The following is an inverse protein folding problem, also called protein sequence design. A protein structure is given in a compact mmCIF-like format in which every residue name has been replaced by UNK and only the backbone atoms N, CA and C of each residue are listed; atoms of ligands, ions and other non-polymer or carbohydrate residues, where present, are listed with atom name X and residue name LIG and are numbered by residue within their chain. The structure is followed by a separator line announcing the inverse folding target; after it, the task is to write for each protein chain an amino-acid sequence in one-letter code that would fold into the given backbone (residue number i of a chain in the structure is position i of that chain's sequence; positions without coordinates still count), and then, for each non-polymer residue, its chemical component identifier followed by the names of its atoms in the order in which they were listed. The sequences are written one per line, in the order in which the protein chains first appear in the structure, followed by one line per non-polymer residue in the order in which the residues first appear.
data_IF_471854102205
#
_entry.id   IF_471854102205
#
_cell.length_a   1.000
_cell.length_b   1.000
_cell.length_c   1.000
_cell.angle_alpha   90.00
_cell.angle_beta   90.00
_cell.angle_gamma   90.00
#
_symmetry.space_group_name_H-M   'P 1'
#
loop_
_entity.id
_entity.type
_entity.pdbx_description
1 polymer ?
#
# COMPACT_ATOMS: atom_id res chain seq x y z
N UNK A 1 39.98 -5.55 24.28
CA UNK A 1 40.80 -5.85 22.01
C UNK A 1 39.55 -5.21 21.82
N UNK A 2 39.75 -3.94 21.16
CA UNK A 2 39.24 -3.26 19.87
C UNK A 2 38.49 -3.91 18.96
N UNK A 3 37.57 -4.16 18.75
CA UNK A 3 36.69 -4.91 17.13
C UNK A 3 36.20 -3.82 16.57
N UNK A 4 36.78 -3.17 15.90
CA UNK A 4 36.16 -2.00 14.51
C UNK A 4 35.01 -2.78 13.45
N UNK A 5 34.09 -1.79 14.31
CA UNK A 5 32.86 -2.24 13.53
C UNK A 5 33.75 -0.90 11.95
N UNK A 6 33.29 -2.04 10.82
CA UNK A 6 33.39 -1.35 9.51
C UNK A 6 31.89 -0.63 9.15
N UNK A 7 32.20 0.51 8.98
CA UNK A 7 31.08 1.83 8.71
C UNK A 7 31.60 0.92 6.91
N UNK A 8 30.29 0.67 6.67
CA UNK A 8 30.37 0.73 4.87
C UNK A 8 29.22 2.05 4.55
N UNK A 9 30.29 3.25 4.06
CA UNK A 9 29.24 3.98 3.96
C UNK A 9 28.66 4.06 2.40
N UNK A 10 27.45 3.81 2.52
CA UNK A 10 26.94 3.92 0.79
C UNK A 10 26.99 5.41 -0.10
N UNK A 11 28.34 5.00 -0.59
CA UNK A 11 28.86 6.26 -1.51
C UNK A 11 28.03 5.60 -3.10
N UNK A 12 27.01 6.71 -3.81
CA UNK A 12 27.25 6.76 -4.80
C UNK A 12 27.42 5.12 -5.77
N UNK A 13 26.01 4.64 -5.46
CA UNK A 13 25.60 3.98 -6.55
C UNK A 13 24.49 4.85 -7.46
N UNK A 14 25.56 4.35 -9.08
CA UNK A 14 24.56 4.81 -10.15
C UNK A 14 23.35 4.02 -10.31
N UNK A 15 22.14 4.51 -10.63
CA UNK A 15 21.36 4.02 -10.90
C UNK A 15 21.32 2.34 -11.74
N UNK A 16 20.99 1.40 -10.59
CA UNK A 16 20.67 0.07 -11.41
C UNK A 16 19.97 0.10 -12.75
N UNK A 17 20.52 -0.28 -13.84
CA UNK A 17 19.11 -0.72 -14.83
C UNK A 17 17.95 -0.83 -14.25
N UNK A 18 17.08 -0.19 -14.55
CA UNK A 18 15.77 -0.79 -13.94
C UNK A 18 15.42 -1.55 -15.17
N UNK A 19 15.69 -2.93 -15.49
CA UNK A 19 15.02 -3.65 -16.33
C UNK A 19 13.77 -2.84 -16.61
N UNK A 20 13.49 -2.87 -18.21
CA UNK A 20 12.51 -2.13 -19.00
C UNK A 20 10.96 -2.38 -18.21
N UNK A 21 10.31 -1.89 -17.81
CA UNK A 21 8.74 -1.83 -17.59
C UNK A 21 7.81 -2.73 -18.74
N UNK A 22 8.64 -3.82 -19.27
CA UNK A 22 8.24 -4.01 -20.61
C UNK A 22 7.46 -5.50 -20.32
N UNK A 23 6.25 -5.12 -20.09
CA UNK A 23 5.08 -6.30 -19.84
C UNK A 23 4.57 -6.73 -18.20
N UNK A 24 4.24 -5.48 -17.49
CA UNK A 24 3.79 -5.08 -15.98
C UNK A 24 2.98 -4.44 -16.27
N UNK A 25 2.50 -3.82 -17.40
CA UNK A 25 1.72 -2.98 -17.33
C UNK A 25 1.42 -1.55 -15.95
N UNK A 26 0.80 -1.72 -15.60
CA UNK A 26 0.34 -0.55 -14.41
C UNK A 26 0.47 -1.35 -12.60
N UNK A 27 0.78 -2.87 -12.73
CA UNK A 27 0.97 -3.69 -11.78
C UNK A 27 2.53 -3.02 -10.58
N UNK A 28 2.58 -1.90 -10.38
CA UNK A 28 3.75 -1.77 -9.78
C UNK A 28 2.77 -1.25 -8.72
N UNK A 29 3.69 -1.20 -7.41
CA UNK A 29 3.37 -0.62 -6.24
C UNK A 29 2.88 0.76 -6.22
N UNK A 30 2.10 0.90 -5.25
CA UNK A 30 1.44 2.63 -5.55
C UNK A 30 2.94 3.14 -4.61
N UNK A 31 4.29 3.01 -4.12
CA UNK A 31 5.61 3.41 -3.71
C UNK A 31 6.36 3.20 -4.84
N UNK A 32 6.21 2.46 -6.11
CA UNK A 32 6.90 2.62 -7.69
C UNK A 32 6.83 3.59 -8.36
N UNK A 33 5.11 4.36 -8.04
CA UNK A 33 4.99 5.35 -9.31
C UNK A 33 4.66 6.65 -8.08
N UNK A 34 4.42 6.61 -7.12
CA UNK A 34 4.17 7.45 -5.74
C UNK A 34 5.38 8.69 -6.31
N UNK A 35 5.38 10.02 -5.95
CA UNK A 35 6.44 10.92 -5.56
C UNK A 35 5.59 11.49 -3.83
N UNK A 36 6.70 11.84 -2.80
CA UNK A 36 8.43 11.35 -3.32
C UNK A 36 8.47 9.87 -2.97
N UNK A 37 9.17 9.21 -3.88
CA UNK A 37 10.11 8.13 -4.47
C UNK A 37 10.73 7.70 -2.77
N UNK A 38 10.97 6.61 -1.96
CA UNK A 38 11.68 6.46 -0.96
C UNK A 38 13.23 6.52 -1.09
N UNK A 39 14.21 7.22 -2.23
CA UNK A 39 15.51 7.30 -2.52
C UNK A 39 15.04 8.74 -2.34
N UNK A 40 14.12 9.77 -2.18
CA UNK A 40 13.83 10.92 -1.86
C UNK A 40 14.64 11.22 -0.21
N UNK A 41 14.25 11.05 0.45
CA UNK A 41 14.32 10.69 1.83
C UNK A 41 16.01 10.44 2.26
N UNK A 42 16.08 11.39 2.81
CA UNK A 42 17.29 11.82 3.85
C UNK A 42 17.38 11.53 5.66
N UNK A 43 18.30 11.52 5.78
CA UNK A 43 18.37 11.41 7.14
C UNK A 43 18.50 13.15 7.98
N UNK A 44 18.49 13.98 7.37
CA UNK A 44 18.60 15.32 7.60
C UNK A 44 17.26 15.57 7.67
N UNK A 45 16.06 15.07 7.53
CA UNK A 45 14.60 15.30 8.29
C UNK A 45 14.43 13.75 9.05
N UNK A 46 14.05 14.47 9.97
CA UNK A 46 13.78 13.14 10.92
C UNK A 46 12.45 13.81 12.18
N UNK A 47 12.63 13.48 13.47
CA UNK A 47 11.69 13.24 14.39
C UNK A 47 11.63 14.83 14.40
N UNK A 48 12.30 15.86 14.48
CA UNK A 48 12.50 17.81 14.98
C UNK A 48 10.88 17.87 14.14
N UNK A 49 11.33 17.45 12.67
CA UNK A 49 10.53 17.83 11.50
C UNK A 49 9.16 17.28 11.76
N UNK A 50 8.69 16.02 11.58
CA UNK A 50 7.58 16.01 11.98
C UNK A 50 6.92 16.57 13.61
N UNK A 51 7.82 16.64 14.43
CA UNK A 51 7.05 17.27 15.81
C UNK A 51 6.78 18.32 15.21
N UNK A 52 7.52 19.55 14.49
CA UNK A 52 6.77 20.78 14.22
C UNK A 52 5.72 21.05 13.05
N UNK A 53 5.87 20.12 12.13
CA UNK A 53 5.07 19.83 10.92
C UNK A 53 3.75 19.40 11.56
N UNK A 54 3.38 18.49 12.91
CA UNK A 54 2.32 18.17 13.67
C UNK A 54 1.96 19.38 14.49
N UNK A 55 2.37 19.97 15.29
CA UNK A 55 2.34 21.57 15.68
C UNK A 55 1.62 22.38 14.89
N UNK A 56 1.96 22.73 13.73
CA UNK A 56 2.06 23.62 12.69
C UNK A 56 0.60 23.08 11.77
N UNK A 57 0.36 22.16 11.52
CA UNK A 57 -1.08 21.71 11.38
C UNK A 57 -2.30 22.33 11.58
N UNK A 58 -2.90 22.92 10.49
CA UNK A 58 -4.48 23.41 11.15
C UNK A 58 -5.47 22.09 11.70
N UNK A 59 -6.07 22.63 12.86
CA UNK A 59 -6.54 21.87 13.91
C UNK A 59 -8.17 21.20 12.91
N UNK A 60 -8.56 22.11 12.19
CA UNK A 60 -9.89 21.73 11.49
C UNK A 60 -9.50 20.50 10.33
N UNK A 61 -8.20 20.50 10.03
CA UNK A 61 -7.80 19.22 8.93
C UNK A 61 -8.21 18.06 9.23
N UNK A 62 -8.42 17.00 8.15
CA UNK A 62 -8.92 15.43 8.91
C UNK A 62 -7.44 15.24 8.81
N UNK A 63 -7.12 13.98 9.67
CA UNK A 63 -6.17 12.85 9.75
C UNK A 63 -6.26 11.75 9.47
N UNK A 64 -5.77 10.70 8.70
CA UNK A 64 -5.71 9.63 8.36
C UNK A 64 -4.91 8.97 9.66
N UNK A 65 -5.10 8.00 9.83
CA UNK A 65 -3.94 6.80 10.77
C UNK A 65 -3.87 5.59 10.33
N UNK A 66 -2.34 5.16 10.03
CA UNK A 66 -2.03 3.98 9.34
C UNK A 66 -1.33 3.65 10.40
N UNK A 67 -2.28 2.66 11.00
CA UNK A 67 -0.46 1.17 12.15
C UNK A 67 -0.55 0.07 11.12
N UNK A 68 1.14 -0.05 11.43
CA UNK A 68 1.74 -0.38 10.77
C UNK A 68 2.04 -2.23 11.41
N UNK A 69 1.65 -3.01 11.74
CA UNK A 69 1.95 -4.42 12.84
C UNK A 69 3.01 -5.42 12.13
N UNK A 70 4.18 -5.22 12.40
CA UNK A 70 5.14 -6.21 11.51
C UNK A 70 5.13 -7.35 11.66
N UNK A 71 4.18 -8.28 12.43
CA UNK A 71 4.21 -9.32 12.99
C UNK A 71 3.47 -10.53 11.57
N UNK A 72 3.88 -11.72 11.84
CA UNK A 72 3.16 -12.57 11.15
C UNK A 72 3.85 -14.30 11.53
N UNK A 73 2.94 -15.02 11.46
CA UNK A 73 2.96 -16.55 11.92
C UNK A 73 3.65 -17.49 10.72
N UNK A 74 3.98 -17.19 10.01
CA UNK A 74 3.94 -17.55 8.38
C UNK A 74 4.85 -16.39 8.00
N UNK A 75 6.29 -17.00 7.44
CA UNK A 75 6.86 -16.84 6.45
C UNK A 75 6.89 -17.10 4.97
N UNK A 76 5.91 -16.58 4.02
CA UNK A 76 5.37 -16.50 2.96
C UNK A 76 6.87 -16.35 2.23
N UNK A 77 7.21 -17.50 1.12
CA UNK A 77 8.48 -17.25 0.08
C UNK A 77 8.47 -16.10 -0.63
N UNK A 78 7.42 -15.55 -1.04
CA UNK A 78 6.99 -14.37 -1.78
C UNK A 78 7.20 -13.14 -1.56
N UNK A 79 7.02 -12.91 -0.07
CA UNK A 79 6.87 -11.44 1.13
C UNK A 79 7.92 -10.95 0.63
N UNK A 80 8.05 -9.69 0.24
CA UNK A 80 8.55 -8.52 0.42
C UNK A 80 8.41 -7.44 1.48
N UNK A 81 6.92 -7.66 2.41
CA UNK A 81 7.23 -7.12 3.58
C UNK A 81 8.44 -7.42 4.79
N UNK A 82 9.14 -6.40 5.66
CA UNK A 82 9.58 -6.63 6.63
C UNK A 82 8.82 -6.93 7.59
N UNK A 83 9.03 -8.36 8.35
CA UNK A 83 8.00 -8.78 9.33
C UNK A 83 8.83 -9.37 9.98
N UNK A 84 8.36 -9.70 11.26
CA UNK A 84 8.90 -10.47 12.19
C UNK A 84 8.21 -11.56 12.06
N UNK A 85 8.96 -12.82 12.24
CA UNK A 85 8.27 -14.29 11.81
C UNK A 85 7.93 -14.49 13.69
N UNK A 86 6.76 -15.01 14.11
CA UNK A 86 6.53 -15.15 15.79
C UNK A 86 5.32 -16.05 16.26
N UNK A 87 5.54 -17.36 16.80
CA UNK A 87 3.95 -17.94 16.67
C UNK A 87 3.59 -17.43 18.08
N UNK A 88 4.18 -17.35 18.74
CA UNK A 88 3.54 -15.84 20.12
C UNK A 88 2.83 -14.88 20.19
N UNK A 89 2.02 -14.69 19.91
CA UNK A 89 1.35 -12.92 20.26
C UNK A 89 1.58 -12.52 20.76
N UNK A 90 2.08 -12.90 22.25
CA UNK A 90 2.43 -12.13 23.45
C UNK A 90 4.04 -11.58 22.83
N UNK A 91 4.44 -11.90 21.90
CA UNK A 91 5.86 -11.02 21.20
C UNK A 91 5.35 -9.84 20.84
N UNK A 92 4.02 -9.66 20.92
CA UNK A 92 3.56 -8.47 20.41
C UNK A 92 3.42 -7.05 21.03
N UNK A 93 3.23 -7.67 22.87
CA UNK A 93 2.91 -6.28 23.57
C UNK A 93 3.90 -5.81 23.90
N UNK A 94 5.34 -6.30 23.88
CA UNK A 94 6.35 -5.15 24.12
C UNK A 94 6.32 -3.68 23.34
N UNK A 95 5.72 -4.77 21.81
CA UNK A 95 5.59 -3.28 20.48
C UNK A 95 4.77 -2.55 20.58
N UNK A 96 3.73 -3.31 21.35
CA UNK A 96 2.13 -2.34 21.13
C UNK A 96 2.23 -1.45 22.42
N UNK A 97 3.19 -1.82 23.89
CA UNK A 97 3.59 -0.47 24.46
C UNK A 97 4.12 0.32 23.98
N UNK A 98 5.40 0.32 23.34
CA UNK A 98 5.69 0.99 22.37
C UNK A 98 4.97 1.78 21.29
N UNK A 99 4.30 1.33 20.95
CA UNK A 99 3.34 2.37 19.92
C UNK A 99 2.24 3.09 20.05
N UNK A 100 2.00 2.83 21.57
CA UNK A 100 1.65 3.58 22.30
C UNK A 100 1.92 5.07 22.75
N UNK A 101 3.81 4.34 23.26
CA UNK A 101 4.28 5.26 23.55
C UNK A 101 4.55 6.71 22.37
N UNK A 102 4.65 6.08 21.23
CA UNK A 102 4.65 6.80 20.10
C UNK A 102 3.29 7.81 19.99
N UNK A 103 2.60 7.48 20.02
CA UNK A 103 0.89 7.67 19.70
C UNK A 103 1.51 8.72 20.99
N UNK A 104 1.46 8.72 22.10
CA UNK A 104 1.70 9.70 23.17
C UNK A 104 2.38 10.96 22.94
N UNK A 105 3.93 10.24 22.10
CA UNK A 105 4.73 11.48 21.59
C UNK A 105 3.87 12.25 20.53
N UNK A 106 3.06 12.07 19.38
CA UNK A 106 2.50 12.39 18.67
C UNK A 106 1.56 13.38 18.80
N UNK A 107 0.85 12.65 19.77
CA UNK A 107 -0.34 13.08 20.54
C UNK A 107 0.19 14.50 21.03
N UNK A 108 1.06 14.85 21.84
CA UNK A 108 1.65 16.14 22.30
C UNK A 108 1.90 16.96 21.56
N UNK A 109 2.10 16.68 20.10
CA UNK A 109 2.18 17.51 19.23
C UNK A 109 0.91 18.08 18.56
N UNK A 110 0.28 17.19 18.44
CA UNK A 110 -1.12 17.65 17.74
C UNK A 110 -2.30 18.77 18.46
N UNK A 111 -2.40 20.16 18.34
CA UNK A 111 -3.11 20.89 18.68
C UNK A 111 -4.87 20.85 17.96
N UNK A 112 -5.77 20.72 18.72
CA UNK A 112 -7.30 20.46 17.87
C UNK A 112 -7.03 19.07 16.85
N UNK A 113 -7.54 18.12 17.24
CA UNK A 113 -7.72 16.96 16.29
C UNK A 113 -9.01 16.68 16.13
N UNK A 114 -10.18 16.52 14.82
CA UNK A 114 -10.95 16.04 14.56
C UNK A 114 -10.76 14.76 14.78
N UNK A 115 -11.89 14.08 15.47
CA UNK A 115 -12.39 12.61 15.43
C UNK A 115 -11.88 11.96 13.92
N UNK A 116 -10.78 10.99 14.31
CA UNK A 116 -10.06 10.15 13.37
C UNK A 116 -11.31 8.74 12.58
N UNK A 117 -11.33 9.92 10.82
CA UNK A 117 -12.78 9.25 10.52
C UNK A 117 -12.15 7.85 9.27
N UNK A 118 -10.29 7.94 9.62
CA UNK A 118 -9.89 7.09 8.16
C UNK A 118 -8.87 6.50 9.19
N UNK A 119 -9.11 5.03 9.71
CA UNK A 119 -7.70 4.42 10.23
C UNK A 119 -7.50 2.76 9.22
N UNK A 120 -6.16 2.27 9.10
CA UNK A 120 -5.50 1.69 8.69
C UNK A 120 -4.96 0.76 9.45
N UNK A 121 -5.41 -0.77 9.72
CA UNK A 121 -4.15 -1.75 10.25
C UNK A 121 -3.89 -2.93 9.07
N UNK A 122 -2.66 -2.46 8.93
CA UNK A 122 -1.80 -3.33 8.15
C UNK A 122 0.14 -3.66 8.41
N UNK A 123 0.76 -4.22 7.06
CA UNK A 123 2.25 -4.56 7.67
C UNK A 123 2.21 -6.06 7.04
N UNK A 124 2.34 -6.51 8.24
CA UNK A 124 2.52 -8.09 8.36
C UNK A 124 1.05 -8.82 8.42
N UNK A 125 0.84 -9.44 9.43
CA UNK A 125 -0.75 -9.32 10.15
C UNK A 125 -1.24 -8.76 10.93
N UNK A 126 -2.49 -7.88 10.37
CA UNK A 126 -3.07 -7.37 12.15
C UNK A 126 -3.81 -8.72 12.85
N UNK A 127 -3.77 -9.93 12.18
CA UNK A 127 -4.53 -11.12 12.89
C UNK A 127 -3.29 -11.98 13.85
N UNK A 128 -2.46 -11.41 13.71
CA UNK A 128 -1.37 -12.14 14.71
C UNK A 128 -1.46 -12.06 16.14
N UNK A 129 -2.25 -10.73 16.26
CA UNK A 129 -3.10 -10.95 17.39
C UNK A 129 -3.96 -11.32 18.10
N UNK A 130 -3.83 -11.50 19.34
CA UNK A 130 -5.23 -11.92 20.25
C UNK A 130 -6.27 -10.89 19.94
N UNK A 131 -7.91 -11.42 20.36
CA UNK A 131 -8.65 -10.82 20.13
C UNK A 131 -8.63 -9.25 21.18
N UNK A 132 -8.09 -9.53 22.17
CA UNK A 132 -8.06 -8.58 23.92
C UNK A 132 -7.14 -7.82 23.37
N UNK A 133 -5.70 -8.00 22.42
CA UNK A 133 -5.01 -7.76 22.66
C UNK A 133 -5.54 -6.21 21.02
N UNK A 134 -6.38 -6.50 20.00
CA UNK A 134 -7.25 -5.65 19.24
C UNK A 134 -8.15 -4.65 19.82
N UNK A 135 -8.45 -5.05 21.02
CA UNK A 135 -9.62 -4.36 21.93
C UNK A 135 -8.15 -3.46 22.27
N UNK A 136 -7.54 -3.71 23.06
CA UNK A 136 -5.99 -2.84 24.07
C UNK A 136 -5.75 -2.05 22.74
N UNK A 137 -5.14 -2.13 21.11
CA UNK A 137 -4.67 -1.26 20.52
C UNK A 137 -5.59 -0.51 20.01
N UNK A 138 -7.23 -0.76 19.85
CA UNK A 138 -7.99 -0.07 19.45
C UNK A 138 -8.61 1.13 20.37
N UNK A 139 -8.40 0.58 21.71
CA UNK A 139 -8.89 1.75 22.84
C UNK A 139 -7.68 2.55 22.89
N UNK A 140 -6.31 2.30 22.90
CA UNK A 140 -5.54 3.39 23.05
C UNK A 140 -5.30 4.13 22.09
N UNK A 141 -5.40 3.81 20.50
CA UNK A 141 -5.63 5.01 19.51
C UNK A 141 -7.12 5.75 19.89
N UNK A 142 -7.79 5.19 20.34
CA UNK A 142 -9.16 6.08 20.72
C UNK A 142 -8.85 7.02 21.78
N UNK A 143 -7.93 6.34 23.27
CA UNK A 143 -8.00 7.38 23.88
C UNK A 143 -6.80 8.13 23.48
N UNK A 144 -5.96 8.40 22.67
CA UNK A 144 -4.91 8.85 22.32
C UNK A 144 -5.03 9.93 20.71
N UNK A 145 -6.10 9.72 19.98
CA UNK A 145 -6.42 10.31 18.98
C UNK A 145 -7.77 10.53 18.62
N UNK A 146 -8.32 10.16 19.16
CA UNK A 146 -10.01 10.13 19.18
C UNK A 146 -10.61 9.77 17.83
N UNK A 147 -11.10 7.98 17.76
CA UNK A 147 -11.84 7.76 16.57
C UNK A 147 -13.02 8.23 16.49
N UNK A 148 -13.18 8.39 15.57
CA UNK A 148 -14.42 9.11 15.06
C UNK A 148 -15.76 7.81 15.46
N UNK A 149 -17.10 7.97 15.45
CA UNK A 149 -17.92 6.67 15.90
C UNK A 149 -18.80 7.39 14.40
N UNK A 150 -18.30 8.21 13.80
CA UNK A 150 -19.48 8.68 12.78
C UNK A 150 -19.85 6.94 11.81
N UNK A 151 -21.14 6.78 11.37
CA UNK A 151 -21.34 5.34 10.17
C UNK A 151 -20.86 5.28 8.81
N UNK A 152 -20.31 6.76 8.42
CA UNK A 152 -19.34 6.68 7.40
C UNK A 152 -18.21 6.64 7.11
N UNK A 153 -17.45 6.37 8.36
CA UNK A 153 -16.09 6.46 8.55
C UNK A 153 -15.45 5.04 7.79
N UNK A 154 -14.50 4.99 8.01
CA UNK A 154 -13.07 4.31 6.75
C UNK A 154 -12.54 3.62 7.79
N UNK A 155 -12.78 2.50 8.08
CA UNK A 155 -11.63 2.13 8.86
C UNK A 155 -11.44 0.58 8.38
N UNK A 156 -10.33 0.06 8.38
CA UNK A 156 -9.90 -1.17 7.29
C UNK A 156 -8.60 -1.90 7.76
N UNK A 157 -8.69 -2.85 7.83
CA UNK A 157 -7.90 -3.91 8.09
C UNK A 157 -7.21 -5.21 6.87
N UNK A 158 -6.04 -5.68 7.02
CA UNK A 158 -5.17 -6.30 6.07
C UNK A 158 -5.25 -7.80 6.84
N UNK A 159 -5.89 -8.71 6.25
CA UNK A 159 -5.69 -9.79 6.73
C UNK A 159 -5.17 -11.11 6.17
N UNK A 160 -4.65 -12.47 6.78
CA UNK A 160 -4.38 -13.56 6.55
C UNK A 160 -5.66 -14.48 6.50
N UNK A 161 -6.12 -14.85 5.46
CA UNK A 161 -7.20 -15.82 5.64
C UNK A 161 -6.97 -17.36 6.62
N UNK A 162 -6.04 -17.57 6.72
CA UNK A 162 -5.10 -18.35 8.01
C UNK A 162 -5.07 -18.20 9.09
N UNK A 163 -5.19 -16.90 9.37
CA UNK A 163 -4.89 -16.48 10.83
C UNK A 163 -6.20 -15.78 11.40
N UNK A 164 -7.37 -15.27 10.65
CA UNK A 164 -8.68 -14.61 10.78
C UNK A 164 -9.90 -16.07 10.81
N UNK A 165 -10.43 -16.05 11.70
CA UNK A 165 -11.99 -16.42 11.77
C UNK A 165 -13.05 -15.95 12.02
N UNK A 166 -14.05 -16.42 12.40
CA UNK A 166 -15.15 -15.75 12.20
C UNK A 166 -15.87 -14.79 13.56
N UNK A 167 -14.96 -15.42 14.28
CA UNK A 167 -14.88 -14.60 16.13
C UNK A 167 -14.06 -13.42 15.59
N UNK A 168 -12.68 -13.50 14.49
CA UNK A 168 -11.97 -12.23 14.06
C UNK A 168 -12.51 -11.36 13.40
N UNK A 169 -13.78 -11.67 12.88
CA UNK A 169 -14.69 -10.53 11.95
C UNK A 169 -15.45 -10.21 12.71
N UNK A 170 -16.31 -10.86 13.54
CA UNK A 170 -17.41 -10.67 14.94
C UNK A 170 -17.07 -9.39 15.54
N UNK A 171 -15.45 -9.69 15.67
CA UNK A 171 -14.31 -8.86 16.89
C UNK A 171 -13.99 -7.49 16.31
N UNK A 172 -13.85 -7.43 14.99
CA UNK A 172 -13.26 -6.12 14.63
C UNK A 172 -14.68 -5.85 13.66
N UNK A 173 -15.60 -6.36 13.64
CA UNK A 173 -16.73 -5.13 13.55
C UNK A 173 -17.24 -4.59 14.62
N UNK A 174 -17.49 -5.33 15.73
CA UNK A 174 -17.18 -4.39 17.15
C UNK A 174 -16.93 -3.32 17.56
N UNK A 175 -15.31 -3.32 17.47
CA UNK A 175 -14.71 -2.18 16.96
C UNK A 175 -14.71 -1.34 15.95
N UNK A 176 -15.73 -1.67 15.32
CA UNK A 176 -15.77 -0.75 13.99
C UNK A 176 -15.52 -0.61 12.73
N UNK A 177 -14.46 -1.97 12.77
CA UNK A 177 -14.13 -1.99 11.10
C UNK A 177 -15.01 -2.03 10.22
N UNK A 178 -15.06 -1.78 9.10
CA UNK A 178 -16.19 -1.81 8.04
C UNK A 178 -15.47 -1.83 6.59
N UNK A 179 -13.74 -2.40 6.31
CA UNK A 179 -13.42 -2.53 5.03
C UNK A 179 -12.42 -4.05 5.75
N UNK A 180 -12.44 -4.73 4.62
CA UNK A 180 -11.87 -5.73 4.55
C UNK A 180 -10.59 -5.94 3.35
N UNK A 181 -9.26 -6.25 3.80
CA UNK A 181 -8.83 -6.67 2.46
C UNK A 181 -7.69 -7.82 3.10
N UNK A 182 -8.42 -9.50 2.06
CA UNK A 182 -7.93 -10.85 1.99
C UNK A 182 -6.73 -10.67 1.39
N UNK A 183 -5.52 -11.17 2.18
CA UNK A 183 -4.60 -11.67 1.09
C UNK A 183 -4.54 -13.10 0.30
N UNK A 184 -5.07 -13.27 -1.11
CA UNK A 184 -5.52 -14.78 -1.23
C UNK A 184 -4.05 -14.85 -1.93
N UNK A 185 -3.29 -13.88 -2.94
CA UNK A 185 -2.46 -14.22 -3.37
C UNK A 185 -2.58 -15.15 -4.82
N UNK A 186 -3.11 -16.29 -4.45
CA UNK A 186 -3.53 -17.50 -5.67
C UNK A 186 -3.94 -18.44 -5.23
N UNK A 187 -4.72 -19.63 -5.57
CA UNK A 187 -5.97 -20.76 -5.30
C UNK A 187 -5.11 -21.90 -5.67
N UNK A 188 -4.08 -21.86 -6.73
CA UNK A 188 -3.48 -22.96 -7.29
C UNK A 188 -2.45 -23.47 -5.88
N UNK A 189 -2.90 -24.74 -5.42
CA UNK A 189 -2.52 -25.84 -4.78
C UNK A 189 -0.46 -25.54 -4.88
N UNK A 190 -0.24 -25.71 -5.73
CA UNK A 190 1.10 -26.11 -6.31
C UNK A 190 1.53 -24.51 -6.05
N UNK A 191 1.28 -23.79 -6.74
CA UNK A 191 1.71 -21.97 -6.82
C UNK A 191 1.81 -22.02 -4.75
N UNK A 192 0.70 -22.37 -4.11
CA UNK A 192 0.97 -21.84 -2.87
C UNK A 192 1.61 -23.00 -1.93
N UNK A 193 2.15 -24.05 -2.30
CA UNK A 193 3.52 -24.88 -1.89
C UNK A 193 4.49 -24.55 -2.41
N UNK A 194 4.82 -23.72 -3.66
CA UNK A 194 5.98 -23.27 -3.90
C UNK A 194 6.21 -22.08 -3.37
N UNK A 195 5.63 -21.48 -2.51
CA UNK A 195 5.43 -19.74 -1.81
C UNK A 195 5.29 -20.31 -0.41
N UNK A 196 4.86 -21.02 0.18
CA UNK A 196 5.10 -21.59 1.34
C UNK A 196 3.51 -20.84 2.19
N UNK A 197 2.44 -20.78 1.02
CA UNK A 197 1.51 -20.57 1.61
C UNK A 197 -0.05 -21.16 1.55
N UNK A 198 0.35 -22.34 2.13
CA UNK A 198 -1.21 -23.38 1.48
C UNK A 198 -2.32 -22.74 2.51
N UNK A 199 -2.96 -22.13 1.94
CA UNK A 199 -4.70 -21.86 1.99
C UNK A 199 -5.57 -22.14 1.14
N UNK A 200 -6.69 -23.66 1.43
CA UNK A 200 -7.56 -23.86 1.20
C UNK A 200 -8.60 -23.03 1.25
N UNK A 201 -9.14 -22.69 -0.46
CA UNK A 201 -10.27 -21.87 -0.77
C UNK A 201 -11.53 -21.53 0.29
N UNK A 202 -11.93 -22.76 0.89
CA UNK A 202 -13.18 -22.99 1.61
C UNK A 202 -12.67 -22.03 3.45
N UNK A 203 -11.23 -21.50 3.28
CA UNK A 203 -10.72 -20.36 4.20
C UNK A 203 -11.46 -18.90 4.05
N UNK A 204 -11.23 -18.72 2.83
CA UNK A 204 -11.50 -17.53 2.24
C UNK A 204 -13.18 -17.22 1.99
N UNK A 205 -13.47 -17.97 1.03
CA UNK A 205 -15.02 -18.24 1.30
C UNK A 205 -15.67 -18.24 2.63
N UNK A 206 -15.21 -18.72 3.92
CA UNK A 206 -15.75 -18.46 4.98
C UNK A 206 -16.14 -17.24 5.77
N UNK A 207 -14.97 -16.49 5.34
CA UNK A 207 -14.65 -15.25 5.67
C UNK A 207 -15.51 -14.32 4.74
N UNK A 208 -15.47 -14.16 3.49
CA UNK A 208 -16.23 -13.54 2.80
C UNK A 208 -17.88 -13.79 3.26
N UNK A 209 -18.07 -14.95 3.23
CA UNK A 209 -19.48 -15.20 3.56
C UNK A 209 -19.83 -14.63 5.12
N UNK A 210 -19.38 -14.69 6.17
CA UNK A 210 -19.34 -14.19 7.32
C UNK A 210 -19.29 -12.17 7.20
N UNK A 211 -18.29 -11.95 6.67
CA UNK A 211 -17.82 -10.44 6.06
C UNK A 211 -19.37 -9.91 5.30
N UNK A 212 -20.44 -10.47 4.04
CA UNK A 212 -21.25 -9.93 4.09
C UNK A 212 -22.34 -10.04 5.26
N UNK A 213 -22.26 -11.11 5.78
CA UNK A 213 -23.38 -11.17 7.07
C UNK A 213 -23.44 -10.18 7.73
N UNK A 214 -21.67 -9.77 8.51
CA UNK A 214 -21.74 -8.43 9.53
C UNK A 214 -22.00 -7.51 8.72
N UNK A 215 -21.72 -7.28 7.15
CA UNK A 215 -22.18 -5.92 6.68
C UNK A 215 -21.00 -4.65 6.51
N UNK A 216 -19.82 -5.67 5.98
CA UNK A 216 -18.80 -5.01 6.10
C UNK A 216 -18.89 -4.09 4.56
N UNK A 217 -18.77 -3.03 4.41
CA UNK A 217 -19.01 -2.08 3.28
C UNK A 217 -18.30 -2.58 2.27
N UNK A 218 -17.03 -2.63 2.43
CA UNK A 218 -15.91 -2.99 1.14
C UNK A 218 -15.80 -4.49 2.07
N UNK A 219 -15.22 -5.89 0.94
CA UNK A 219 -14.08 -6.68 1.00
C UNK A 219 -13.54 -7.02 -0.60
N UNK A 220 -11.91 -6.72 -0.02
CA UNK A 220 -10.92 -6.40 -1.22
C UNK A 220 -10.09 -8.03 -0.90
N UNK A 221 -9.81 -8.60 -2.14
CA UNK A 221 -9.37 -10.02 -2.83
C UNK A 221 -7.99 -9.28 -3.61
N UNK A 222 -7.16 -9.57 -2.72
CA UNK A 222 -5.61 -9.61 -3.64
C UNK A 222 -5.14 -10.54 -3.77
N UNK A 223 -4.57 -10.87 -4.70
CA UNK A 223 -3.52 -11.77 -6.25
C UNK A 223 -2.26 -11.77 -6.48
N UNK A 224 -1.31 -12.33 -6.90
CA UNK A 224 -0.47 -12.25 -7.34
C UNK A 224 -0.26 -12.65 -8.55
N UNK A 225 0.54 -11.89 -9.57
CA UNK A 225 0.60 -12.38 -10.82
C UNK A 225 2.03 -12.27 -10.89
N UNK A 226 2.62 -13.84 -11.63
CA UNK A 226 4.15 -14.03 -11.73
C UNK A 226 5.09 -14.61 -10.97
N UNK A 227 3.84 -15.50 -10.25
CA UNK A 227 4.55 -16.43 -9.16
C UNK A 227 4.75 -17.72 -9.93
N UNK A 228 5.53 -18.67 -8.83
CA UNK A 228 6.14 -19.82 -8.98
C UNK A 228 5.25 -21.23 -9.67
N UNK A 229 5.27 -21.21 -11.02
CA UNK A 229 4.29 -22.74 -11.84
C UNK A 229 3.24 -21.69 -12.07
N UNK A 230 2.47 -20.42 -12.31
CA UNK A 230 1.69 -19.89 -12.53
C UNK A 230 1.66 -19.75 -14.24
N UNK A 231 0.32 -20.29 -14.60
CA UNK A 231 0.40 -20.35 -16.15
C UNK A 231 -1.34 -19.52 -16.41
N UNK A 232 -1.39 -19.35 -17.38
CA UNK A 232 -2.48 -18.16 -18.11
C UNK A 232 -3.66 -19.00 -18.23
N UNK A 233 -3.76 -20.28 -18.19
CA UNK A 233 -4.83 -21.30 -18.12
C UNK A 233 -5.39 -21.06 -16.39
N UNK A 234 -4.31 -21.53 -15.57
CA UNK A 234 -4.34 -21.80 -13.68
C UNK A 234 -4.78 -20.44 -13.56
N UNK A 235 -4.07 -19.31 -14.21
CA UNK A 235 -4.59 -17.83 -13.18
C UNK A 235 -6.38 -18.00 -13.63
N UNK A 236 -6.69 -17.54 -14.73
CA UNK A 236 -8.09 -18.34 -15.30
C UNK A 236 -9.00 -18.70 -14.81
N UNK A 237 -8.41 -20.12 -14.50
CA UNK A 237 -9.01 -21.38 -13.18
C UNK A 237 -9.24 -20.53 -11.59
N UNK A 238 -8.19 -19.69 -11.26
CA UNK A 238 -7.96 -18.80 -9.69
C UNK A 238 -9.60 -17.62 -10.16
N UNK A 239 -8.82 -16.40 -11.13
CA UNK A 239 -10.11 -16.04 -11.55
C UNK A 239 -11.44 -16.28 -11.76
N UNK A 240 -11.55 -17.10 -11.95
CA UNK A 240 -13.14 -17.99 -12.17
C UNK A 240 -13.61 -18.07 -10.59
N UNK A 241 -12.82 -18.80 -9.47
CA UNK A 241 -12.91 -18.97 -8.45
C UNK A 241 -13.07 -17.79 -7.74
N UNK A 242 -12.25 -16.68 -7.79
CA UNK A 242 -12.35 -15.45 -6.91
C UNK A 242 -13.29 -14.51 -7.37
N UNK A 243 -14.06 -14.87 -8.45
CA UNK A 243 -15.39 -13.83 -9.49
C UNK A 243 -16.62 -15.11 -7.99
N UNK A 244 -16.55 -16.05 -8.33
CA UNK A 244 -17.46 -16.65 -7.80
C UNK A 244 -17.78 -16.36 -6.35
N UNK A 245 -16.92 -15.84 -5.65
CA UNK A 245 -17.01 -15.01 -4.26
C UNK A 245 -17.59 -13.93 -4.17
N UNK A 246 -17.93 -13.07 -5.87
CA UNK A 246 -18.25 -11.83 -5.72
C UNK A 246 -17.61 -10.86 -5.02
N UNK A 247 -16.07 -10.83 -4.27
CA UNK A 247 -15.80 -9.28 -3.98
C UNK A 247 -16.04 -7.70 -4.47
N UNK A 248 -16.64 -7.06 -3.66
CA UNK A 248 -16.48 -5.75 -3.81
C UNK A 248 -15.29 -4.62 -4.96
N UNK A 249 -13.87 -5.66 -4.42
CA UNK A 249 -12.65 -5.43 -4.81
C UNK A 249 -12.07 -6.56 -5.06
N UNK A 250 -10.84 -6.27 -6.59
CA UNK A 250 -9.90 -7.25 -6.24
C UNK A 250 -8.69 -6.38 -6.90
N UNK A 251 -7.69 -6.98 -6.42
CA UNK A 251 -6.45 -5.88 -6.23
C UNK A 251 -5.41 -6.93 -6.62
N UNK A 252 -4.78 -6.79 -7.90
CA UNK A 252 -3.90 -7.58 -8.64
C UNK A 252 -2.35 -7.07 -8.22
N UNK A 253 -1.42 -7.60 -7.73
CA UNK A 253 0.00 -7.26 -7.44
C UNK A 253 0.77 -8.22 -8.46
N UNK A 254 1.96 -7.30 -8.58
CA UNK A 254 3.01 -8.07 -9.46
C UNK A 254 4.23 -8.47 -8.42
N UNK A 255 4.72 -10.45 -8.58
CA UNK A 255 5.78 -10.70 -7.50
C UNK A 255 6.84 -10.28 -7.99
N UNK A 256 7.62 -9.35 -7.68
CA UNK A 256 8.83 -8.91 -7.78
C UNK A 256 10.39 -10.07 -6.84
N UNK A 257 10.92 -10.35 -7.98
CA UNK A 257 11.88 -11.28 -7.19
C UNK A 257 13.19 -11.01 -6.84
N UNK A 258 13.51 -10.35 -5.81
CA UNK A 258 14.80 -9.73 -5.55
C UNK A 258 15.18 -10.63 -4.16
N UNK A 259 15.47 -11.79 -4.50
CA UNK A 259 16.16 -12.17 -3.27
C UNK A 259 17.69 -12.36 -2.72
N UNK A 260 18.14 -11.37 -3.75
CA UNK A 260 19.04 -9.97 -2.78
C UNK A 260 18.69 -9.45 -1.72
N UNK A 261 17.94 -8.88 -1.80
CA UNK A 261 16.96 -7.81 -1.06
C UNK A 261 15.98 -8.37 0.25
N UNK A 262 15.11 -9.79 -0.42
CA UNK A 262 13.98 -9.98 0.58
C UNK A 262 14.64 -11.71 0.48
N UNK A 263 15.32 -11.86 1.89
CA UNK A 263 16.12 -13.45 2.02
C UNK A 263 14.61 -14.66 1.63
N UNK A 264 13.57 -14.23 1.79
CA UNK A 264 12.92 -14.82 1.90
C UNK A 264 12.58 -16.21 0.35
N UNK A 265 12.92 -15.02 -0.24
CA UNK A 265 12.61 -15.43 -1.85
C UNK A 265 13.70 -16.03 -1.93
N UNK A 266 15.10 -16.14 -1.51
CA UNK A 266 15.90 -17.54 -1.93
C UNK A 266 15.21 -18.74 -2.33
N UNK A 267 14.15 -19.24 -0.98
CA UNK A 267 13.64 -20.65 -1.37
C UNK A 267 12.77 -20.96 -2.95
N UNK A 268 12.27 -20.25 -3.55
CA UNK A 268 12.25 -19.65 -4.75
C UNK A 268 13.29 -19.93 -5.92
N UNK A 269 12.95 -21.21 -6.43
CA UNK A 269 13.82 -21.50 -7.55
C UNK A 269 13.37 -20.68 -8.95
N UNK A 270 14.16 -19.84 -9.54
CA UNK A 270 14.02 -19.16 -10.91
C UNK A 270 13.55 -20.15 -11.86
N UNK A 271 13.79 -21.13 -12.04
CA UNK A 271 13.52 -22.15 -13.12
C UNK A 271 11.56 -22.47 -13.05
N UNK A 272 11.50 -21.54 -11.92
CA UNK A 272 10.03 -22.26 -11.48
C UNK A 272 8.85 -21.13 -11.63
N UNK A 273 9.91 -19.56 -12.16
CA UNK A 273 9.28 -18.46 -12.33
C UNK A 273 8.73 -18.54 -13.87
N UNK A 274 7.16 -18.24 -14.40
CA UNK A 274 7.16 -17.50 -15.37
C UNK A 274 8.08 -16.72 -16.42
N UNK A 275 8.16 -16.62 -17.48
CA UNK A 275 9.52 -16.24 -18.47
C UNK A 275 8.53 -14.12 -18.72
N UNK A 276 9.17 -13.76 -19.16
CA UNK A 276 8.46 -12.37 -19.58
C UNK A 276 7.66 -12.24 -20.22
N UNK A 277 7.13 -13.28 -21.52
CA UNK A 277 6.14 -13.25 -22.13
C UNK A 277 5.17 -13.99 -21.98
N UNK A 278 5.30 -14.82 -21.15
CA UNK A 278 4.14 -15.68 -20.16
C UNK A 278 3.49 -14.44 -18.43
N UNK A 279 4.19 -14.12 -18.70
CA UNK A 279 4.24 -12.56 -17.07
C UNK A 279 3.18 -11.45 -17.80
N UNK A 280 3.27 -11.27 -19.41
CA UNK A 280 2.48 -10.37 -19.91
C UNK A 280 1.21 -10.82 -20.22
N UNK A 281 0.86 -12.28 -21.02
CA UNK A 281 0.18 -13.22 -20.54
C UNK A 281 -0.66 -13.31 -19.71
N UNK A 282 -0.14 -13.46 -18.81
CA UNK A 282 -0.98 -13.55 -17.53
C UNK A 282 -1.55 -12.04 -16.85
N UNK A 283 -0.72 -10.84 -17.16
CA UNK A 283 -1.69 -9.74 -17.27
C UNK A 283 -2.67 -9.51 -17.99
N UNK A 284 -2.65 -9.72 -19.38
CA UNK A 284 -3.51 -9.84 -20.20
C UNK A 284 -4.87 -10.78 -19.89
N UNK A 285 -4.45 -11.87 -19.95
CA UNK A 285 -5.72 -12.51 -19.26
C UNK A 285 -6.64 -12.38 -18.10
N UNK A 286 -5.90 -11.77 -16.96
CA UNK A 286 -6.08 -11.23 -15.98
C UNK A 286 -7.29 -9.72 -16.15
N UNK A 287 -7.02 -9.06 -16.84
CA UNK A 287 -7.41 -7.91 -17.27
C UNK A 287 -8.98 -8.65 -18.47
N UNK A 288 -8.98 -8.93 -19.23
CA UNK A 288 -10.20 -9.69 -19.89
C UNK A 288 -10.86 -10.47 -18.95
N UNK A 289 -10.13 -10.96 -18.21
CA UNK A 289 -11.96 -11.72 -17.10
C UNK A 289 -11.86 -11.12 -16.36
N UNK A 290 -11.74 -9.79 -15.59
CA UNK A 290 -11.93 -8.85 -14.99
C UNK A 290 -12.93 -7.50 -15.56
N UNK A 291 -12.66 -7.35 -16.75
CA UNK A 291 -13.06 -6.44 -17.69
C UNK A 291 -14.84 -7.41 -17.84
N UNK A 292 -14.62 -8.79 -18.62
CA UNK A 292 -15.37 -9.20 -18.61
C UNK A 292 -16.56 -9.40 -18.00
N UNK A 293 -16.04 -9.63 -16.89
CA UNK A 293 -17.27 -9.47 -15.23
C UNK A 293 -17.49 -8.73 -14.89
N UNK A 294 -17.14 -7.26 -15.43
CA UNK A 294 -18.15 -6.09 -15.49
C UNK A 294 -17.10 -5.17 -14.32
N UNK A 295 -15.82 -5.93 -13.72
CA UNK A 295 -15.06 -4.75 -13.03
C UNK A 295 -15.22 -3.46 -13.52
N UNK A 296 -14.00 -2.58 -12.99
CA UNK A 296 -13.71 -1.10 -13.22
C UNK A 296 -12.45 -1.60 -12.97
N UNK A 297 -11.52 -1.28 -13.85
CA UNK A 297 -10.31 -0.95 -13.61
C UNK A 297 -9.87 0.96 -12.89
N UNK A 298 -9.65 0.84 -11.60
CA UNK A 298 -9.59 2.05 -10.47
C UNK A 298 -8.15 2.66 -11.27
N UNK A 299 -7.17 1.68 -11.02
CA UNK A 299 -5.73 1.95 -11.43
C UNK A 299 -4.89 1.13 -10.20
N UNK A 300 -3.51 0.91 -10.42
CA UNK A 300 -2.48 0.59 -9.83
C UNK A 300 -3.28 -1.25 -9.60
N UNK A 301 -3.52 -2.13 -10.35
CA UNK A 301 -4.10 -3.46 -10.32
C UNK A 301 -4.97 -3.68 -9.30
N UNK A 302 -6.05 -2.74 -8.73
CA UNK A 302 -7.01 -2.16 -8.38
C UNK A 302 -8.09 -1.70 -9.01
N UNK A 303 -8.91 -3.21 -9.03
CA UNK A 303 -10.57 -3.39 -9.55
C UNK A 303 -11.52 -3.59 -8.79
N UNK A 304 -12.85 -2.50 -8.95
CA UNK A 304 -13.70 -2.68 -7.86
C UNK A 304 -15.76 -2.60 -9.09
N UNK A 305 -16.23 -3.11 -8.46
CA UNK A 305 -17.33 -3.27 -9.04
C UNK A 305 -18.10 -2.16 -9.86
N UNK A 306 -18.73 -2.11 -10.60
CA UNK A 306 -19.15 -0.88 -10.92
C UNK A 306 -20.15 0.19 -9.76
N UNK A 307 -20.81 -0.58 -9.10
CA UNK A 307 -21.39 0.08 -8.00
C UNK A 307 -20.61 0.48 -6.87
N UNK A 308 -19.39 0.25 -6.38
CA UNK A 308 -18.56 0.58 -5.52
C UNK A 308 -18.02 2.20 -5.61
N UNK A 309 -18.03 2.80 -4.55
CA UNK A 309 -17.08 4.51 -4.02
C UNK A 309 -16.52 4.36 -4.98
N UNK A 310 -15.21 3.44 -5.24
CA UNK A 310 -14.47 4.08 -6.01
C UNK A 310 -14.79 4.36 -7.42
N UNK A 311 -15.19 3.64 -8.03
CA UNK A 311 -15.67 3.85 -9.39
C UNK A 311 -16.79 5.00 -9.64
N UNK A 312 -17.51 5.11 -8.68
CA UNK A 312 -18.26 5.85 -8.64
C UNK A 312 -17.83 7.59 -8.46
N UNK A 313 -16.66 7.52 -7.49
CA UNK A 313 -15.72 8.74 -7.67
C UNK A 313 -14.75 9.03 -9.00
N UNK A 314 -14.35 7.50 -9.25
CA UNK A 314 -13.74 7.75 -10.56
C UNK A 314 -14.99 8.05 -12.33
N UNK A 315 -15.95 8.06 -11.89
CA UNK A 315 -16.94 8.51 -13.09
C UNK A 315 -17.34 9.77 -12.68
N UNK A 316 -17.29 10.17 -11.39
CA UNK A 316 -17.90 11.55 -11.11
C UNK A 316 -16.40 12.70 -10.93
N UNK A 317 -15.13 12.20 -11.50
CA UNK A 317 -13.89 12.94 -11.09
C UNK A 317 -13.65 13.70 -9.74
N UNK A 318 -13.97 12.54 -9.07
CA UNK A 318 -13.82 12.77 -6.95
C UNK A 318 -13.13 11.53 -6.59
N UNK A 319 -12.17 10.86 -7.76
CA UNK A 319 -11.64 10.09 -7.13
C UNK A 319 -10.07 10.18 -6.95
N UNK A 320 -9.67 10.35 -5.48
CA UNK A 320 -8.37 10.94 -4.91
C UNK A 320 -6.95 9.45 -4.59
N UNK A 321 -6.20 10.07 -4.38
CA UNK A 321 -5.07 9.44 -4.42
C UNK A 321 -4.35 9.46 -2.89
N UNK A 322 -3.39 8.73 -2.21
CA UNK A 322 -2.44 8.96 -0.98
C UNK A 322 -1.85 7.84 -0.64
N UNK A 323 -1.23 8.21 0.26
CA UNK A 323 -0.68 7.12 1.28
C UNK A 323 -1.20 6.07 1.56
N UNK A 324 -2.70 6.10 1.53
CA UNK A 324 -3.47 4.89 1.95
C UNK A 324 -4.13 4.14 0.55
N UNK A 325 -3.81 4.79 -0.20
CA UNK A 325 -4.34 4.31 -1.47
C UNK A 325 -5.20 5.08 -2.12
N UNK A 326 -6.25 4.58 -3.07
CA UNK A 326 -7.03 5.59 -3.44
C UNK A 326 -8.40 5.93 -2.40
N UNK A 327 -8.89 6.70 -2.49
CA UNK A 327 -10.39 7.37 -1.73
C UNK A 327 -11.07 8.09 -2.49
N UNK A 328 -12.43 8.60 -1.70
CA UNK A 328 -13.23 9.42 -2.40
C UNK A 328 -12.72 10.28 -1.85
N UNK A 329 -12.57 11.46 -2.53
CA UNK A 329 -11.81 13.03 -2.34
C UNK A 329 -10.58 13.05 -1.88
N UNK A 330 -10.30 14.44 -1.26
CA UNK A 330 -9.00 14.43 -0.64
C UNK A 330 -8.18 13.42 0.09
N UNK A 331 -6.99 13.08 0.00
CA UNK A 331 -6.69 11.90 0.59
C UNK A 331 -6.09 12.61 1.72
N UNK A 332 -6.03 14.32 1.86
CA UNK A 332 -5.37 14.56 3.45
C UNK A 332 -4.14 14.44 3.86
N UNK A 333 -3.84 14.20 5.03
CA UNK A 333 -2.65 13.93 6.10
C UNK A 333 -3.06 12.57 6.13
N UNK A 334 -1.44 11.60 6.79
CA UNK A 334 -1.62 10.76 6.79
C UNK A 334 -0.40 10.43 8.16
N UNK A 335 -0.97 10.15 9.47
CA UNK A 335 0.23 9.73 10.43
C UNK A 335 0.40 8.37 10.35
N UNK A 336 1.31 7.51 10.25
CA UNK A 336 1.91 6.51 9.83
C UNK A 336 2.72 6.11 11.19
N UNK A 337 2.09 5.17 12.26
CA UNK A 337 2.24 4.64 13.38
C UNK A 337 3.22 3.25 13.09
N UNK A 338 4.22 2.87 13.76
CA UNK A 338 4.68 1.65 14.11
C UNK A 338 6.01 1.18 12.81
N UNK A 339 7.06 0.78 13.15
CA UNK A 339 8.00 0.06 12.60
C UNK A 339 8.03 0.29 11.05
N UNK A 340 8.97 1.08 10.70
CA UNK A 340 8.91 0.97 9.29
C UNK A 340 7.10 1.90 8.39
N UNK A 341 6.85 2.50 9.36
CA UNK A 341 5.46 3.28 8.66
C UNK A 341 6.05 4.68 7.83
N UNK A 342 4.83 4.99 7.06
CA UNK A 342 5.56 6.61 6.46
C UNK A 342 4.29 7.67 6.76
N UNK A 343 4.35 9.07 7.44
CA UNK A 343 3.85 9.87 7.76
C UNK A 343 3.75 10.99 6.34
N UNK A 344 2.57 11.61 5.78
CA UNK A 344 1.94 12.49 5.39
C UNK A 344 1.73 13.92 6.28
N UNK A 345 2.29 15.01 6.40
CA UNK A 345 1.88 16.20 6.94
C UNK A 345 2.17 17.19 6.48
N UNK A 346 1.02 17.80 5.47
CA UNK A 346 1.81 18.96 4.34
C UNK A 346 2.09 18.63 3.54
N UNK A 347 3.79 19.47 3.18
CA UNK A 347 4.12 18.93 2.51
C UNK A 347 5.54 18.24 2.52
N UNK A 348 5.35 17.56 4.23
CA UNK A 348 6.55 16.42 5.08
C UNK A 348 6.14 15.22 4.97
N UNK A 349 7.23 14.69 4.11
CA UNK A 349 7.29 13.01 3.88
C UNK A 349 8.18 12.66 4.93
N UNK A 350 7.75 11.60 5.76
CA UNK A 350 8.92 11.12 6.55
C UNK A 350 8.48 9.14 7.06
N UNK A 351 9.60 8.62 7.19
CA UNK A 351 9.33 7.19 7.80
C UNK A 351 10.11 7.07 8.87
N UNK A 352 9.22 5.72 10.08
CA UNK A 352 9.90 5.46 11.05
C UNK A 352 11.23 4.82 10.43
N UNK A 353 12.34 4.06 11.63
CA UNK A 353 13.34 3.21 11.84
C UNK A 353 12.68 1.82 11.58
N UNK A 354 13.20 1.00 9.87
CA UNK A 354 12.53 -0.07 9.26
C UNK A 354 13.07 -1.08 9.89
N UNK A 355 13.64 -1.01 11.03
CA UNK A 355 14.18 -2.04 11.85
C UNK A 355 13.38 -2.10 13.56
N UNK A 356 13.55 -3.18 13.82
CA UNK A 356 12.66 -3.21 15.07
C UNK A 356 13.41 -2.38 16.70
N UNK A 357 14.50 -2.97 16.59
CA UNK A 357 15.95 -1.75 17.54
C UNK A 357 15.87 -0.73 17.59
N UNK A 358 16.00 -0.12 16.20
CA UNK A 358 16.12 1.44 15.66
C UNK A 358 15.05 1.99 16.49
N UNK A 359 13.51 1.15 16.40
CA UNK A 359 12.38 1.77 16.11
C UNK A 359 11.87 1.99 17.90
N UNK A 360 12.35 0.46 18.67
CA UNK A 360 12.56 0.70 19.88
C UNK A 360 13.47 1.35 20.44
N UNK A 361 14.61 1.58 20.09
CA UNK A 361 15.50 2.22 21.05
C UNK A 361 15.10 3.72 20.73
N UNK A 362 14.23 4.12 19.51
CA UNK A 362 13.91 5.71 19.41
C UNK A 362 12.78 6.30 20.83
N UNK A 363 11.56 4.85 21.06
CA UNK A 363 10.43 5.37 21.78
C UNK A 363 11.33 4.98 23.48
N UNK A 364 12.06 4.20 23.67
CA UNK A 364 12.69 3.95 25.12
C UNK A 364 13.76 5.29 25.10
N UNK A 365 13.86 5.92 24.47
CA UNK A 365 14.91 7.28 24.83
C UNK A 365 13.84 8.60 24.32
N UNK A 366 12.48 8.20 24.96
CA UNK A 366 11.24 9.09 24.43
C UNK A 366 11.43 9.85 23.04
N UNK A 367 12.07 9.55 22.17
CA UNK A 367 11.87 10.29 20.81
C UNK A 367 10.98 9.81 19.98
N UNK A 368 10.07 10.34 18.75
CA UNK A 368 9.86 10.03 18.11
C UNK A 368 10.66 8.98 16.86
N UNK A 369 9.87 7.59 16.22
CA UNK A 369 11.02 6.81 15.53
C UNK A 369 10.70 7.43 13.83
N UNK A 370 11.11 8.28 13.64
CA UNK A 370 11.19 8.71 12.63
C UNK A 370 13.01 8.55 12.05
N UNK A 371 13.38 8.33 11.24
CA UNK A 371 14.32 7.89 10.74
C UNK A 371 15.13 8.66 9.21
N UNK A 372 13.95 9.09 8.56
CA UNK A 372 14.60 9.69 7.34
C UNK A 372 13.24 10.59 6.83
N UNK A 373 13.26 11.58 5.95
CA UNK A 373 11.81 12.39 5.20
C UNK A 373 12.77 12.88 4.11
N UNK A 374 11.66 13.74 4.02
CA UNK A 374 11.95 15.17 2.46
C UNK A 374 10.90 15.91 2.68
N UNK A 375 11.01 17.51 2.94
CA UNK A 375 10.25 18.43 3.03
C UNK A 375 10.09 18.85 1.39
N UNK A 376 8.94 18.69 0.66
CA UNK A 376 8.90 18.87 -0.36
C UNK A 376 8.91 20.41 -1.17
N UNK A 377 9.64 20.75 -1.87
CA UNK A 377 9.53 22.11 -2.94
C UNK A 377 8.72 22.49 -3.48
N UNK A 378 8.13 23.72 -3.69
CA UNK A 378 7.00 24.06 -4.48
C UNK A 378 6.98 23.26 -5.54
N UNK A 379 7.78 22.98 -6.70
CA UNK A 379 8.01 22.82 -7.52
C UNK A 379 7.79 20.66 -7.25
N UNK A 380 8.44 20.36 -6.34
CA UNK A 380 8.05 19.30 -6.42
C UNK A 380 6.65 18.77 -5.40
N UNK A 381 5.91 19.46 -4.72
CA UNK A 381 4.34 19.65 -4.42
C UNK A 381 3.67 19.31 -5.74
N UNK A 382 4.11 20.31 -6.70
CA UNK A 382 3.18 20.47 -8.04
C UNK A 382 3.50 19.65 -9.03
N UNK A 383 5.08 18.61 -8.62
CA UNK A 383 4.95 17.69 -9.21
C UNK A 383 3.84 16.39 -8.47
N UNK A 384 4.15 16.27 -7.45
CA UNK A 384 3.14 15.18 -6.90
C UNK A 384 1.69 15.73 -6.99
N UNK A 385 1.21 16.71 -7.13
CA UNK A 385 -0.12 16.72 -7.30
C UNK A 385 -0.79 16.40 -8.60
N UNK A 386 0.47 16.72 -9.60
CA UNK A 386 0.11 16.26 -10.93
C UNK A 386 0.17 14.48 -11.27
N UNK A 387 1.11 14.43 -10.82
CA UNK A 387 1.21 12.87 -10.72
C UNK A 387 0.04 11.99 -10.05
N UNK A 388 -0.58 12.39 -8.97
CA UNK A 388 -2.10 11.93 -8.13
C UNK A 388 -2.83 12.38 -9.05
N UNK A 389 -3.35 13.62 -10.05
CA UNK A 389 -3.75 13.87 -11.45
C UNK A 389 -3.97 12.54 -12.06
N UNK A 390 -3.17 12.31 -12.44
CA UNK A 390 -2.91 11.30 -13.55
C UNK A 390 -2.82 9.75 -13.09
N UNK A 391 -2.59 9.49 -11.71
CA UNK A 391 -3.42 8.60 -10.77
C UNK A 391 -5.22 8.22 -11.10
N UNK A 392 -5.28 9.27 -10.65
CA UNK A 392 -6.70 9.05 -10.74
C UNK A 392 -7.44 9.46 -11.82
N UNK A 393 -7.23 9.30 -13.17
CA UNK A 393 -7.83 9.55 -14.07
C UNK A 393 -7.95 11.15 -15.05
N UNK A 394 -7.63 12.27 -14.02
CA UNK A 394 -7.69 13.54 -14.00
C UNK A 394 -7.53 13.93 -15.66
N UNK A 395 -7.80 15.26 -15.88
CA UNK A 395 -7.01 15.61 -17.48
C UNK A 395 -6.16 17.09 -16.35
N UNK A 396 -4.84 17.30 -16.42
CA UNK A 396 -4.30 18.20 -16.43
C UNK A 396 -4.00 19.53 -17.49
N UNK A 397 -3.24 20.76 -17.05
CA UNK A 397 -2.80 21.36 -18.15
C UNK A 397 -1.67 20.74 -18.60
N UNK A 398 -1.17 20.42 -20.32
CA UNK A 398 0.30 20.62 -20.25
C UNK A 398 1.17 21.30 -19.69
N UNK A 399 0.62 22.46 -19.48
CA UNK A 399 1.63 23.29 -19.38
C UNK A 399 2.38 23.56 -17.43
N UNK A 400 1.64 22.53 -16.97
CA UNK A 400 1.98 22.25 -15.98
C UNK A 400 2.96 20.97 -15.67
N UNK A 401 3.58 20.71 -16.69
CA UNK A 401 4.76 19.61 -16.69
C UNK A 401 5.81 20.17 -16.84
N UNK A 402 7.34 19.42 -16.96
CA UNK A 402 8.45 19.88 -16.57
C UNK A 402 8.68 20.10 -18.12
N UNK A 403 9.59 20.65 -18.27
CA UNK A 403 10.20 21.64 -19.52
C UNK A 403 11.25 20.23 -20.19
N UNK A 404 10.57 19.60 -21.43
CA UNK A 404 11.25 18.52 -21.89
C UNK A 404 10.42 17.05 -21.69
N UNK A 405 8.96 17.00 -21.37
CA UNK A 405 8.46 16.04 -21.22
C UNK A 405 8.01 15.67 -22.95
N UNK A 406 8.22 14.51 -23.66
CA UNK A 406 8.35 14.28 -24.75
C UNK A 406 6.16 14.15 -25.02
N UNK A 407 5.64 14.84 -25.19
CA UNK A 407 4.35 14.51 -24.92
C UNK A 407 3.72 13.99 -26.49
N UNK A 408 4.69 14.71 -27.39
CA UNK A 408 4.51 14.14 -29.02
C UNK A 408 4.77 12.66 -29.25
N UNK A 409 5.51 12.30 -28.36
CA UNK A 409 5.97 10.56 -29.03
C UNK A 409 4.86 9.76 -27.87
N UNK A 410 4.13 10.48 -26.49
CA UNK A 410 3.13 9.62 -26.10
C UNK A 410 1.69 9.55 -26.57
N UNK A 411 1.82 11.08 -27.71
CA UNK A 411 0.68 11.20 -28.27
C UNK A 411 0.64 10.15 -29.80
N UNK A 412 1.75 9.66 -30.16
CA UNK A 412 1.90 9.13 -31.11
C UNK A 412 1.96 7.66 -30.86
N UNK A 413 2.10 7.08 -30.22
CA UNK A 413 2.02 6.04 -29.13
C UNK A 413 0.40 5.90 -28.74
N UNK A 414 -0.37 6.38 -28.65
CA UNK A 414 -2.06 6.34 -28.61
C UNK A 414 -2.03 6.20 -26.78
N UNK A 415 -1.09 7.11 -25.71
CA UNK A 415 -0.94 6.90 -24.22
C UNK A 415 -1.48 7.97 -23.77
N UNK A 416 -1.86 8.82 -24.32
CA UNK A 416 -2.17 10.57 -23.96
C UNK A 416 -2.98 10.86 -25.36
N UNK A 417 -4.10 11.53 -25.25
CA UNK A 417 -4.70 12.53 -25.66
C UNK A 417 -4.36 14.03 -24.93
N UNK A 418 -4.60 14.65 -26.29
CA UNK A 418 -4.22 16.39 -26.19
C UNK A 418 -5.87 16.68 -26.77
N UNK A 419 -6.69 17.08 -25.56
CA UNK A 419 -8.12 17.85 -26.55
C UNK A 419 -8.08 19.04 -25.40
N UNK A 420 -8.47 19.83 -26.37
CA UNK A 420 -9.33 21.26 -25.48
C UNK A 420 -8.10 21.89 -24.76
N UNK A 421 -6.84 21.95 -25.13
CA UNK A 421 -5.32 22.47 -24.33
C UNK A 421 -5.62 21.64 -22.97
N UNK A 422 -6.21 20.48 -22.97
CA UNK A 422 -5.87 19.41 -21.41
C UNK A 422 -5.28 18.11 -22.27
N UNK A 423 -4.23 17.85 -21.10
CA UNK A 423 -3.63 16.45 -21.60
C UNK A 423 -4.42 15.16 -20.15
N UNK A 424 -4.93 13.95 -21.16
CA UNK A 424 -5.80 13.19 -21.01
C UNK A 424 -5.15 11.41 -21.17
N UNK A 425 -5.19 10.91 -20.11
CA UNK A 425 -4.89 9.15 -20.21
C UNK A 425 -5.80 8.23 -21.09
N UNK A 426 -5.34 7.61 -22.08
CA UNK A 426 -6.21 6.79 -22.90
C UNK A 426 -6.21 6.23 -21.73
N UNK A 427 -7.50 4.54 -22.23
CA UNK A 427 -7.66 3.16 -21.70
C UNK A 427 -6.32 3.03 -21.81
N UNK A 428 -5.34 2.77 -22.65
CA UNK A 428 -4.36 2.16 -22.78
C UNK A 428 -3.10 2.77 -21.85
N UNK A 429 -2.95 4.57 -21.97
CA UNK A 429 -2.39 4.97 -21.31
C UNK A 429 -2.23 4.92 -19.58
N UNK A 430 -3.47 4.40 -19.18
CA UNK A 430 -4.18 3.72 -17.76
C UNK A 430 -3.01 3.00 -17.39
N UNK A 431 -3.02 1.86 -18.14
CA UNK A 431 -1.84 0.37 -18.11
C UNK A 431 -0.68 0.84 -18.04
N UNK A 432 -0.18 1.84 -18.71
CA UNK A 432 1.32 2.19 -18.92
C UNK A 432 1.39 3.56 -18.20
N UNK A 433 0.52 3.76 -17.35
CA UNK A 433 1.10 5.08 -15.96
C UNK A 433 2.29 5.00 -16.10
N UNK A 434 2.73 4.53 -15.64
CA UNK A 434 4.43 4.05 -14.75
C UNK A 434 5.44 4.33 -15.75
N UNK A 435 5.22 4.15 -17.60
CA UNK A 435 5.96 4.53 -18.19
C UNK A 435 5.93 5.68 -18.31
N UNK A 436 4.55 6.43 -18.44
CA UNK A 436 3.96 7.82 -19.04
C UNK A 436 5.01 9.05 -17.88
N UNK A 437 4.61 8.34 -16.43
CA UNK A 437 5.20 9.01 -15.53
C UNK A 437 6.72 9.43 -15.15
N UNK A 438 7.63 8.23 -16.22
CA UNK A 438 9.14 7.68 -16.16
C UNK A 438 9.45 9.51 -17.11
N UNK A 439 8.56 8.70 -18.34
CA UNK A 439 8.34 9.80 -19.39
C UNK A 439 8.45 11.37 -19.16
N UNK A 440 7.42 11.86 -18.02
CA UNK A 440 7.01 13.15 -17.09
C UNK A 440 7.88 13.23 -16.55
N UNK A 441 9.27 12.58 -15.72
CA UNK A 441 9.77 12.72 -14.52
C UNK A 441 10.65 14.40 -14.83
N UNK A 442 10.86 14.96 -14.16
CA UNK A 442 11.99 16.20 -14.76
C UNK A 442 13.64 15.18 -15.10
N UNK A 443 14.64 15.63 -15.90
CA UNK A 443 15.58 15.21 -15.58
C UNK A 443 16.64 15.20 -14.44
N UNK A 444 16.97 13.98 -14.19
CA UNK A 444 18.05 13.50 -13.37
C UNK A 444 18.82 15.28 -12.72
N UNK A 445 18.71 15.79 -11.43
CA UNK A 445 19.06 16.84 -11.23
C UNK A 445 20.98 16.95 -11.04
N UNK A 446 21.26 17.48 -11.60
CA UNK A 446 23.35 17.53 -12.19
C UNK A 446 23.81 16.68 -10.09
#
# INVERSE_FOLDING_TARGET
MSVHAKRTAFQGASRPPREPLSGAGDLVSATEVAYPAPHHYHEGVGAPELESALADRPAAASLAVKVRLPFCRHACRFCASQCVPSHDSRQAEPYLSRLDREMVLARRRLSGLPPVSRLHWGGGTPAFLALDQMSDLFDRLDARLGLSAARDRDFSIELDPREADMLTLRHLQALGFNRLSLGVQELDSRVQQAINRIQPRALTEALVDEADRLGFRELTLSLMLGLPFQTPQGLADTLEQVLGMAPARIRLHRYDHRPERHLAQRAIHRDWLPDAATRRRLLTEARAHLDAAGYVHIGLGLFARRDDRLAQARASGNLGHGPLGFTQGPAGDLLGLGMGAHSRIGELWVRNADTLAGYEGALDASRLPTACGIRLTPDQQHHQATLEALLCSRSIDPATLSTGADLEALCTEGLVDLSGGRMALTAEGHWQLPRILEALAPPPGP
#
